data_IF_168800983692
#
_entry.id   IF_168800983692
#
_cell.length_a   1.000
_cell.length_b   1.000
_cell.length_c   1.000
_cell.angle_alpha   90.00
_cell.angle_beta   90.00
_cell.angle_gamma   90.00
#
_symmetry.space_group_name_H-M   'P 1'
#
loop_
_entity.id
_entity.type
_entity.pdbx_description
1 polymer ?
#
# COMPACT_ATOMS: atom_id res chain seq x y z
N UNK A 1 -45.97 -7.12 -47.75
CA UNK A 1 -45.51 -6.43 -47.03
C UNK A 1 -45.27 -7.13 -45.86
N UNK A 2 -43.93 -7.52 -45.25
CA UNK A 2 -43.17 -8.43 -44.05
C UNK A 2 -43.42 -7.69 -42.79
N UNK A 3 -43.89 -8.11 -41.12
CA UNK A 3 -43.15 -7.72 -40.40
C UNK A 3 -42.56 -8.91 -39.40
N UNK A 4 -41.67 -8.93 -39.54
CA UNK A 4 -41.10 -9.96 -38.35
C UNK A 4 -40.88 -9.29 -37.07
N UNK A 5 -41.74 -9.65 -35.89
CA UNK A 5 -41.35 -8.97 -34.50
C UNK A 5 -39.86 -10.03 -34.46
N UNK A 6 -38.93 -9.01 -34.01
CA UNK A 6 -37.80 -10.02 -33.76
C UNK A 6 -38.00 -9.67 -31.95
N UNK A 7 -37.94 -10.79 -31.04
CA UNK A 7 -38.17 -11.10 -29.65
C UNK A 7 -36.54 -10.79 -29.73
N UNK A 8 -35.88 -10.10 -29.07
CA UNK A 8 -34.58 -9.88 -28.52
C UNK A 8 -34.54 -10.46 -27.21
N UNK A 9 -34.27 -11.41 -26.44
CA UNK A 9 -33.37 -12.38 -25.40
C UNK A 9 -33.07 -11.59 -24.96
N UNK A 10 -32.90 -10.59 -24.40
CA UNK A 10 -31.61 -10.08 -23.39
C UNK A 10 -31.13 -10.94 -22.86
N UNK A 11 -30.07 -12.16 -23.00
CA UNK A 11 -29.27 -12.83 -21.70
C UNK A 11 -29.03 -12.15 -20.89
N UNK A 12 -29.57 -11.35 -19.95
CA UNK A 12 -29.04 -11.19 -18.17
C UNK A 12 -27.94 -12.04 -17.71
N UNK A 13 -27.13 -11.68 -17.94
CA UNK A 13 -25.67 -12.59 -17.30
C UNK A 13 -25.75 -12.43 -15.54
N UNK A 14 -26.81 -12.90 -14.78
CA UNK A 14 -26.66 -12.47 -13.70
C UNK A 14 -25.34 -13.47 -12.84
N UNK A 15 -24.27 -12.12 -13.01
CA UNK A 15 -23.23 -12.66 -12.47
C UNK A 15 -23.23 -12.80 -10.86
N UNK A 16 -23.12 -14.18 -10.43
CA UNK A 16 -23.39 -14.50 -8.92
C UNK A 16 -22.33 -13.75 -8.23
N UNK A 17 -22.41 -12.73 -7.93
CA UNK A 17 -21.93 -11.74 -6.87
C UNK A 17 -22.90 -12.40 -5.55
N UNK A 18 -21.71 -13.42 -5.13
CA UNK A 18 -21.94 -14.07 -3.82
C UNK A 18 -21.85 -12.82 -3.03
N UNK A 19 -22.93 -12.24 -2.52
CA UNK A 19 -23.04 -11.30 -1.27
C UNK A 19 -22.48 -11.76 -0.23
N UNK A 20 -21.11 -11.19 0.23
CA UNK A 20 -20.52 -11.92 1.83
C UNK A 20 -20.89 -10.83 2.94
N UNK A 21 -22.54 -10.75 3.00
CA UNK A 21 -22.92 -10.15 4.30
C UNK A 21 -22.85 -11.44 5.54
N UNK A 22 -22.29 -11.17 6.31
CA UNK A 22 -22.22 -11.98 7.93
C UNK A 22 -20.68 -13.33 7.57
N UNK A 23 -19.85 -13.64 6.58
CA UNK A 23 -19.16 -14.22 6.60
C UNK A 23 -18.12 -14.05 7.75
N UNK A 24 -17.57 -15.12 8.41
CA UNK A 24 -16.65 -15.09 9.30
C UNK A 24 -15.05 -14.62 8.60
N UNK A 25 -14.32 -14.09 9.52
CA UNK A 25 -13.11 -13.52 8.70
C UNK A 25 -11.91 -14.44 8.18
N UNK A 26 -12.03 -16.06 8.86
CA UNK A 26 -11.26 -16.58 7.39
C UNK A 26 -11.98 -17.68 6.74
N UNK A 27 -13.11 -17.35 6.72
CA UNK A 27 -14.15 -17.43 5.11
C UNK A 27 -13.94 -16.06 3.97
N UNK A 28 -14.19 -14.77 4.58
CA UNK A 28 -13.41 -14.01 3.77
C UNK A 28 -11.90 -13.98 3.19
N UNK A 29 -11.09 -14.08 3.96
CA UNK A 29 -9.41 -14.37 3.85
C UNK A 29 -9.52 -15.62 2.64
N UNK A 30 -10.67 -16.29 3.05
CA UNK A 30 -10.23 -17.25 1.97
C UNK A 30 -11.07 -17.51 0.37
N UNK A 31 -11.84 -16.72 0.20
CA UNK A 31 -12.70 -16.23 -0.88
C UNK A 31 -12.00 -15.21 -1.41
N UNK A 32 -11.23 -14.05 -0.70
CA UNK A 32 -10.77 -13.30 -1.02
C UNK A 32 -9.63 -13.62 -1.95
N UNK A 33 -8.60 -14.35 -1.16
CA UNK A 33 -7.28 -14.70 -1.93
C UNK A 33 -7.42 -15.28 -2.99
N UNK A 34 -8.54 -16.24 -3.21
CA UNK A 34 -9.36 -17.42 -4.60
C UNK A 34 -9.53 -16.05 -5.80
N UNK A 35 -10.02 -15.15 -5.22
CA UNK A 35 -10.27 -14.53 -6.52
C UNK A 35 -9.27 -13.42 -6.96
N UNK A 36 -8.40 -13.32 -6.09
CA UNK A 36 -7.80 -12.19 -6.11
C UNK A 36 -6.66 -12.77 -6.94
N UNK A 37 -5.82 -13.83 -6.79
CA UNK A 37 -5.30 -14.71 -7.22
C UNK A 37 -5.69 -14.95 -9.26
N UNK A 38 -6.94 -15.02 -9.54
CA UNK A 38 -7.18 -14.94 -10.42
C UNK A 38 -6.76 -13.79 -11.71
N UNK A 39 -6.30 -12.94 -10.76
CA UNK A 39 -6.05 -11.87 -11.53
C UNK A 39 -4.73 -11.81 -12.14
N UNK A 40 -3.90 -12.68 -10.75
CA UNK A 40 -2.52 -12.39 -10.66
C UNK A 40 -1.79 -12.86 -11.96
N UNK A 41 -1.90 -13.82 -13.53
CA UNK A 41 -1.49 -13.66 -14.93
C UNK A 41 -1.50 -12.17 -15.21
N UNK A 42 -3.08 -11.86 -14.97
CA UNK A 42 -2.91 -10.69 -15.94
C UNK A 42 -1.88 -9.21 -15.34
N UNK A 43 -1.98 -9.06 -13.93
CA UNK A 43 -1.30 -8.25 -13.37
C UNK A 43 0.24 -8.49 -13.60
N UNK A 44 0.83 -9.76 -13.59
CA UNK A 44 2.74 -10.24 -13.96
C UNK A 44 2.57 -10.05 -15.21
N UNK A 45 2.07 -10.38 -16.20
CA UNK A 45 2.38 -10.26 -17.54
C UNK A 45 3.05 -9.18 -18.12
N UNK A 46 3.28 -7.97 -17.61
CA UNK A 46 3.97 -7.38 -17.93
C UNK A 46 5.30 -7.66 -17.79
N UNK A 47 6.18 -8.22 -17.02
CA UNK A 47 6.90 -9.04 -16.80
C UNK A 47 7.13 -10.30 -17.52
N UNK A 48 6.40 -10.99 -18.11
CA UNK A 48 6.62 -11.88 -18.94
C UNK A 48 7.86 -11.84 -20.33
N UNK A 49 7.70 -11.22 -20.83
CA UNK A 49 8.67 -10.76 -21.91
C UNK A 49 10.23 -10.45 -21.24
N UNK A 50 10.10 -9.60 -20.46
CA UNK A 50 11.21 -9.12 -19.72
C UNK A 50 12.16 -9.60 -19.05
N UNK A 51 13.56 -8.93 -20.01
CA UNK A 51 14.57 -9.65 -19.09
C UNK A 51 14.97 -9.21 -17.73
N UNK A 52 15.57 -9.92 -16.94
CA UNK A 52 16.05 -11.53 -17.10
C UNK A 52 14.83 -12.44 -16.32
N UNK A 53 15.09 -13.38 -17.56
CA UNK A 53 13.83 -14.54 -17.27
C UNK A 53 14.72 -16.03 -16.99
N UNK A 54 13.95 -16.43 -15.65
CA UNK A 54 12.57 -16.23 -15.47
C UNK A 54 12.46 -15.47 -14.24
N UNK A 55 13.54 -14.42 -13.62
CA UNK A 55 13.44 -14.14 -12.81
C UNK A 55 12.12 -13.16 -12.49
N UNK A 56 11.99 -12.37 -13.13
CA UNK A 56 11.09 -10.69 -13.03
C UNK A 56 9.53 -11.29 -13.14
N UNK A 57 8.83 -12.45 -13.44
CA UNK A 57 7.82 -12.47 -13.77
C UNK A 57 7.64 -13.61 -12.62
N UNK A 58 8.57 -14.42 -12.20
CA UNK A 58 8.23 -15.19 -10.79
C UNK A 58 8.30 -14.21 -9.85
N UNK A 59 9.23 -13.17 -9.64
CA UNK A 59 9.11 -12.22 -8.77
C UNK A 59 7.91 -11.88 -8.22
N UNK A 60 7.45 -11.38 -9.62
CA UNK A 60 5.71 -10.52 -9.59
C UNK A 60 4.89 -11.62 -8.76
N UNK A 61 5.07 -12.68 -9.36
CA UNK A 61 4.14 -14.14 -8.80
C UNK A 61 3.73 -14.30 -7.46
N UNK A 62 5.45 -14.31 -6.83
CA UNK A 62 5.54 -14.59 -5.20
C UNK A 62 5.02 -13.25 -4.90
N UNK A 63 5.37 -11.98 -4.97
CA UNK A 63 4.89 -10.67 -4.58
C UNK A 63 3.48 -10.90 -4.34
N UNK A 64 3.02 -11.44 -5.53
CA UNK A 64 1.80 -11.51 -5.86
C UNK A 64 0.91 -12.43 -5.11
N UNK A 65 0.90 -13.70 -4.96
CA UNK A 65 0.90 -14.43 -3.95
C UNK A 65 0.83 -14.06 -2.29
N UNK A 66 2.04 -13.55 -1.92
CA UNK A 66 2.10 -12.81 -0.99
C UNK A 66 0.81 -11.61 -0.49
N UNK A 67 1.30 -10.54 -1.17
CA UNK A 67 0.24 -9.39 -1.19
C UNK A 67 -1.26 -9.55 -1.29
N UNK A 68 -1.38 -10.78 -1.78
CA UNK A 68 -3.33 -11.38 -1.79
C UNK A 68 -3.50 -11.55 -0.13
N UNK A 69 -2.72 -12.44 -0.03
CA UNK A 69 -2.59 -12.94 1.35
C UNK A 69 -3.06 -11.81 2.75
N UNK A 70 -1.55 -11.06 2.39
CA UNK A 70 -1.26 -9.94 3.31
C UNK A 70 -2.58 -9.44 3.39
N UNK A 71 -2.88 -8.62 2.29
CA UNK A 71 -4.31 -7.67 1.78
C UNK A 71 -5.61 -9.01 2.08
N UNK A 72 -5.89 -9.40 1.65
CA UNK A 72 -7.11 -10.06 2.24
C UNK A 72 -6.92 -10.44 3.81
N UNK A 73 -6.38 -10.98 4.29
CA UNK A 73 -5.79 -10.37 5.79
C UNK A 73 -6.29 -9.08 6.49
N UNK A 74 -5.38 -8.09 5.99
CA UNK A 74 -5.61 -7.25 6.63
C UNK A 74 -6.38 -6.11 6.28
N UNK A 75 -7.68 -6.26 5.61
CA UNK A 75 -8.63 -5.80 4.97
C UNK A 75 -10.18 -6.52 5.58
N UNK A 76 -10.05 -7.64 5.77
CA UNK A 76 -10.96 -8.58 6.00
C UNK A 76 -11.34 -8.75 7.72
N UNK A 77 -9.88 -8.38 8.69
CA UNK A 77 -9.96 -7.90 9.65
C UNK A 77 -10.76 -6.44 9.36
N UNK A 78 -10.85 -5.58 9.23
CA UNK A 78 -11.76 -4.31 9.13
C UNK A 78 -10.57 -3.34 9.11
N UNK A 79 -9.23 -3.98 9.00
CA UNK A 79 -8.19 -2.60 9.33
C UNK A 79 -7.72 -2.05 7.98
N UNK A 80 -7.56 -0.56 7.76
CA UNK A 80 -7.82 0.31 6.81
C UNK A 80 -6.01 1.07 6.64
N UNK A 81 -5.33 0.78 8.24
CA UNK A 81 -3.95 1.22 7.80
C UNK A 81 -3.17 0.48 7.33
N UNK A 82 -2.58 1.34 5.83
CA UNK A 82 -1.58 1.29 4.49
C UNK A 82 -0.61 1.02 5.03
N UNK A 83 0.03 1.43 6.19
CA UNK A 83 1.30 1.63 6.09
C UNK A 83 1.78 0.10 7.31
N UNK A 84 0.90 -0.83 7.40
CA UNK A 84 1.06 -2.39 7.46
C UNK A 84 1.60 -3.00 5.99
N UNK A 85 0.77 -2.52 5.00
CA UNK A 85 0.81 -3.03 4.03
C UNK A 85 2.15 -2.94 3.69
N UNK A 86 2.09 -1.63 3.69
CA UNK A 86 3.66 -0.92 3.16
C UNK A 86 4.81 -1.27 3.40
N UNK A 87 5.20 -1.67 4.80
CA UNK A 87 6.21 -2.14 5.58
C UNK A 87 6.06 -3.95 5.17
N UNK A 88 5.03 -4.43 4.93
CA UNK A 88 5.44 -5.77 4.80
C UNK A 88 5.44 -6.40 3.68
N UNK A 89 5.19 -5.31 2.32
CA UNK A 89 5.83 -4.88 1.11
C UNK A 89 7.35 -4.76 1.03
N UNK A 90 7.86 -4.23 1.84
CA UNK A 90 9.20 -3.95 1.95
C UNK A 90 10.03 -4.91 2.63
N UNK A 91 9.48 -5.72 3.85
CA UNK A 91 10.11 -6.74 4.81
C UNK A 91 10.23 -7.86 3.40
N UNK A 92 9.39 -8.13 2.55
CA UNK A 92 8.77 -9.52 1.52
C UNK A 92 9.63 -9.21 0.65
N UNK A 93 9.76 -7.98 -0.25
CA UNK A 93 10.43 -8.20 -1.24
C UNK A 93 12.23 -7.75 -0.96
N UNK A 94 12.79 -7.75 0.30
CA UNK A 94 13.75 -6.70 0.87
C UNK A 94 14.98 -7.78 0.38
N UNK A 95 14.96 -8.89 0.26
CA UNK A 95 15.82 -9.59 -0.32
C UNK A 95 16.83 -9.45 -1.74
N UNK A 96 15.91 -8.78 -2.51
CA UNK A 96 15.88 -7.89 -3.95
C UNK A 96 16.60 -6.56 -4.10
N UNK A 97 16.54 -6.05 -3.27
CA UNK A 97 16.83 -4.57 -2.74
C UNK A 97 18.62 -4.21 -3.07
N UNK A 98 19.27 -5.68 -3.00
CA UNK A 98 20.64 -5.56 -3.26
C UNK A 98 20.90 -5.99 -4.45
N UNK A 99 19.81 -6.75 -5.03
CA UNK A 99 20.49 -7.90 -6.51
C UNK A 99 20.34 -6.40 -7.49
N UNK A 100 20.97 -6.29 -8.21
CA UNK A 100 20.79 -5.89 -9.92
C UNK A 100 20.22 -7.40 -10.61
N UNK A 101 19.04 -6.62 -11.80
CA UNK A 101 18.83 -5.63 -11.92
C UNK A 101 17.67 -5.43 -11.27
N UNK A 102 17.87 -3.51 -10.88
CA UNK A 102 16.89 -2.74 -9.87
C UNK A 102 15.16 -3.45 -10.17
N UNK A 103 14.88 -3.69 -11.21
CA UNK A 103 13.44 -4.18 -11.89
C UNK A 103 12.88 -5.56 -10.88
N UNK A 104 14.21 -6.10 -10.51
CA UNK A 104 13.96 -7.57 -9.80
C UNK A 104 13.07 -6.76 -8.42
N UNK A 105 13.84 -5.84 -7.93
CA UNK A 105 12.73 -5.74 -6.49
C UNK A 105 11.32 -5.01 -6.90
N UNK A 106 11.38 -3.75 -8.13
CA UNK A 106 9.99 -3.39 -8.55
C UNK A 106 8.83 -4.33 -9.04
N UNK A 107 9.54 -5.64 -9.51
CA UNK A 107 8.40 -6.51 -9.72
C UNK A 107 7.74 -7.19 -8.75
N UNK A 108 8.68 -7.83 -7.95
CA UNK A 108 7.73 -7.91 -6.43
C UNK A 108 7.49 -7.08 -5.92
N UNK A 109 7.67 -6.23 -5.81
CA UNK A 109 6.77 -4.60 -4.71
C UNK A 109 5.58 -4.33 -5.40
N UNK A 110 5.60 -4.43 -7.08
CA UNK A 110 4.73 -4.16 -8.23
C UNK A 110 3.41 -5.20 -7.81
N UNK A 111 3.22 -6.69 -8.18
CA UNK A 111 3.21 -7.90 -7.64
C UNK A 111 2.55 -7.70 -6.38
N UNK A 112 2.70 -7.32 -5.55
CA UNK A 112 2.04 -7.50 -4.06
C UNK A 112 1.43 -6.50 -4.04
N UNK A 113 1.69 -5.23 -3.84
CA UNK A 113 0.89 -3.82 -4.28
C UNK A 113 -0.49 -4.30 -5.10
N UNK A 114 -0.46 -4.79 -6.51
CA UNK A 114 -1.48 -5.12 -6.88
C UNK A 114 -2.53 -5.84 -6.76
N UNK A 115 -1.62 -6.75 -5.56
CA UNK A 115 -2.34 -7.95 -4.98
C UNK A 115 -3.36 -7.60 -3.86
N UNK A 116 -2.21 -6.67 -2.94
CA UNK A 116 -3.05 -5.95 -1.83
C UNK A 116 -4.18 -4.71 -2.21
N UNK A 117 -4.46 -3.99 -3.36
CA UNK A 117 -5.40 -2.95 -4.21
C UNK A 117 -6.35 -4.09 -4.20
N UNK A 118 -6.34 -4.91 -4.83
CA UNK A 118 -7.37 -5.74 -5.60
C UNK A 118 -8.32 -6.54 -4.17
N UNK A 119 -7.66 -6.71 -2.67
CA UNK A 119 -7.87 -7.35 -1.89
C UNK A 119 -8.86 -6.15 -1.09
N UNK A 120 -8.34 -4.68 -1.18
CA UNK A 120 -9.05 -3.81 -0.83
C UNK A 120 -10.40 -3.65 -1.58
N UNK A 121 -10.25 -3.51 -2.93
CA UNK A 121 -11.48 -3.40 -3.78
C UNK A 121 -12.27 -4.49 -3.73
N UNK A 122 -12.31 -5.53 -3.61
CA UNK A 122 -12.98 -6.93 -2.80
C UNK A 122 -13.80 -6.80 -1.63
N UNK A 123 -12.80 -6.15 -0.80
CA UNK A 123 -13.81 -6.19 0.46
C UNK A 123 -14.73 -5.09 0.57
N UNK A 124 -14.02 -3.64 0.06
CA UNK A 124 -14.95 -2.66 -0.36
C UNK A 124 -16.33 -3.25 -1.17
N UNK A 125 -16.33 -4.07 -1.92
CA UNK A 125 -17.48 -4.31 -3.02
C UNK A 125 -17.92 -5.36 -2.32
N UNK A 126 -17.67 -6.35 -1.46
CA UNK A 126 -18.35 -7.82 -0.82
C UNK A 126 -18.90 -7.22 1.22
N UNK A 127 -18.04 -6.21 1.57
CA UNK A 127 -18.81 -6.09 2.81
C UNK A 127 -19.42 -4.84 3.36
N UNK A 128 -20.60 -5.34 3.54
CA UNK A 128 -21.54 -4.01 3.95
C UNK A 128 -20.40 -3.79 5.15
N UNK A 129 -19.91 -1.91 5.11
CA UNK A 129 -19.66 -1.74 6.18
C UNK A 129 -21.06 -1.26 7.75
N UNK A 130 -20.47 -2.36 8.51
CA UNK A 130 -21.69 -2.18 9.73
C UNK A 130 -20.76 -1.07 10.44
N UNK A 131 -20.95 -0.24 10.54
CA UNK A 131 -20.98 1.08 11.24
C UNK A 131 -21.02 0.99 12.93
N UNK A 132 -21.42 0.00 13.45
CA UNK A 132 -21.71 -0.59 14.77
C UNK A 132 -20.83 -1.53 15.60
N UNK A 133 -19.45 -0.72 15.62
CA UNK A 133 -18.33 -1.56 17.09
C UNK A 133 -18.09 -0.29 17.50
N UNK A 134 -18.38 -0.03 18.68
CA UNK A 134 -18.11 0.85 19.70
C UNK A 134 -17.22 0.54 20.02
N UNK A 135 -16.19 2.00 19.67
CA UNK A 135 -14.89 2.25 20.54
C UNK A 135 -15.18 3.15 21.68
N UNK A 136 -15.37 3.13 22.58
CA UNK A 136 -15.02 3.98 23.58
C UNK A 136 -13.92 3.70 23.88
N UNK A 137 -12.83 4.97 23.57
CA UNK A 137 -12.93 6.23 24.26
C UNK A 137 -11.42 7.19 23.70
N UNK A 138 -12.71 8.48 24.10
CA UNK A 138 -11.89 10.04 24.71
C UNK A 138 -11.36 10.49 22.73
N UNK A 139 -11.91 11.01 22.17
CA UNK A 139 -12.13 12.24 21.99
C UNK A 139 -10.79 12.75 20.80
N UNK A 140 -10.76 12.66 19.80
CA UNK A 140 -9.81 14.01 19.27
C UNK A 140 -10.63 14.21 17.41
N UNK A 141 -11.31 15.05 17.86
CA UNK A 141 -12.38 15.63 16.64
C UNK A 141 -10.81 16.22 15.37
N UNK A 142 -11.24 15.01 14.54
CA UNK A 142 -10.86 15.53 13.09
C UNK A 142 -11.71 15.64 12.32
N UNK A 143 -11.77 16.76 11.90
CA UNK A 143 -12.85 17.28 10.64
C UNK A 143 -12.47 16.79 9.16
N UNK A 144 -13.59 15.81 8.40
CA UNK A 144 -13.79 16.20 7.09
C UNK A 144 -12.68 17.26 6.74
N UNK A 145 -11.33 16.58 5.64
CA UNK A 145 -10.67 17.14 5.04
C UNK A 145 -11.93 17.26 3.53
N UNK A 146 -12.66 18.38 3.88
CA UNK A 146 -12.76 18.98 2.59
C UNK A 146 -11.64 19.80 1.36
N UNK A 147 -11.67 19.43 0.30
CA UNK A 147 -10.55 19.77 -0.18
C UNK A 147 -10.30 21.06 -0.16
N UNK A 148 -8.53 20.85 -0.18
CA UNK A 148 -7.78 22.18 0.13
C UNK A 148 -8.02 23.12 -0.67
N UNK A 149 -8.67 24.68 -0.26
CA UNK A 149 -8.40 25.74 -0.88
C UNK A 149 -7.14 26.43 -1.24
N UNK A 150 -6.57 26.62 -2.22
CA UNK A 150 -5.13 27.48 -2.89
C UNK A 150 -4.16 27.78 -1.49
N UNK A 151 -5.16 28.66 -0.59
CA UNK A 151 -4.17 30.01 0.30
C UNK A 151 -3.24 28.26 1.67
N UNK A 152 -3.95 27.37 1.71
CA UNK A 152 -2.99 26.74 2.56
C UNK A 152 -2.13 25.68 2.23
N UNK A 153 -1.87 25.91 0.92
CA UNK A 153 -0.73 25.15 0.55
C UNK A 153 0.88 26.40 0.49
N UNK A 154 0.74 27.63 0.43
CA UNK A 154 1.54 28.81 1.12
C UNK A 154 1.78 28.29 2.50
N UNK A 155 1.09 28.16 3.51
CA UNK A 155 1.52 28.25 4.36
C UNK A 155 2.12 26.55 4.75
N UNK A 156 1.75 25.57 4.03
CA UNK A 156 2.61 24.36 4.11
C UNK A 156 3.60 24.71 3.49
N UNK A 157 3.76 25.28 2.97
CA UNK A 157 5.45 25.84 2.23
C UNK A 157 6.17 26.97 2.98
N UNK A 158 5.87 27.50 3.94
CA UNK A 158 6.35 28.57 4.89
C UNK A 158 6.76 27.25 6.14
N UNK A 159 5.82 26.68 6.57
CA UNK A 159 6.32 25.93 7.74
C UNK A 159 7.25 24.71 7.50
N UNK A 160 7.60 24.09 6.05
CA UNK A 160 8.03 23.49 5.63
C UNK A 160 9.63 23.88 5.16
N UNK A 161 9.48 25.52 5.18
CA UNK A 161 10.74 26.47 4.82
C UNK A 161 11.28 26.57 6.67
N UNK A 162 11.06 27.01 7.40
CA UNK A 162 11.10 27.27 8.65
C UNK A 162 11.78 25.74 9.31
N UNK A 163 11.39 24.59 9.04
CA UNK A 163 11.52 23.39 9.75
C UNK A 163 12.94 23.24 9.50
N UNK A 164 13.53 23.59 8.02
CA UNK A 164 14.50 23.32 7.31
C UNK A 164 15.75 24.41 8.04
N UNK A 165 15.26 25.26 7.94
CA UNK A 165 15.99 26.38 8.72
C UNK A 165 16.77 25.75 9.76
N UNK A 166 15.71 25.63 10.64
CA UNK A 166 15.80 25.20 12.09
C UNK A 166 16.59 23.84 11.97
N UNK A 167 16.87 23.24 11.49
CA UNK A 167 17.43 21.88 11.24
C UNK A 167 18.93 22.29 10.67
N UNK A 168 19.27 23.44 9.84
CA UNK A 168 20.54 23.97 9.83
C UNK A 168 21.21 24.62 10.89
N UNK A 169 20.32 25.56 11.67
CA UNK A 169 21.10 26.07 12.49
C UNK A 169 21.33 25.15 13.72
N UNK A 170 20.62 24.16 13.96
CA UNK A 170 20.70 23.10 14.62
C UNK A 170 22.15 22.27 14.45
N UNK A 171 22.30 21.69 13.07
CA UNK A 171 23.47 21.27 12.43
C UNK A 171 24.73 22.72 12.65
N UNK A 172 24.84 23.41 12.44
CA UNK A 172 25.70 24.73 12.68
C UNK A 172 26.30 24.51 14.06
N UNK A 173 24.90 24.48 15.13
CA UNK A 173 25.64 24.68 16.22
C UNK A 173 25.81 24.18 17.25
N UNK A 174 26.07 22.45 16.61
CA UNK A 174 26.51 21.28 17.18
C UNK A 174 27.98 21.13 16.68
N UNK A 175 28.30 21.57 15.73
CA UNK A 175 29.77 22.00 14.77
C UNK A 175 30.28 22.48 15.66
N UNK A 176 29.31 23.96 15.90
CA UNK A 176 30.36 25.07 16.71
C UNK A 176 31.12 24.64 17.89
N UNK A 177 29.79 23.72 18.46
CA UNK A 177 29.86 23.16 20.02
C UNK A 177 31.47 21.67 19.76
N UNK A 178 31.38 21.13 18.84
CA UNK A 178 32.33 20.39 18.16
C UNK A 178 33.84 20.87 18.10
N UNK A 179 33.85 22.06 17.42
CA UNK A 179 34.70 22.91 17.08
C UNK A 179 35.61 23.90 18.88
N UNK A 180 34.54 23.38 19.93
CA UNK A 180 35.08 23.95 20.88
C UNK A 180 35.71 22.93 21.71
N UNK A 181 36.00 21.90 21.48
CA UNK A 181 35.93 20.73 22.24
C UNK A 181 37.12 19.79 21.55
N UNK A 182 38.21 20.15 21.81
CA UNK A 182 39.54 19.79 21.54
C UNK A 182 40.24 20.44 20.76
N UNK A 183 42.14 20.81 21.32
CA UNK A 183 42.51 19.88 22.24
C UNK A 183 43.27 20.41 23.51
N UNK A 184 42.54 20.10 24.25
CA UNK A 184 43.53 20.40 25.86
C UNK A 184 44.37 19.05 26.50
N UNK A 185 44.90 18.18 25.60
CA UNK A 185 45.84 17.09 25.57
C UNK A 185 47.25 17.47 24.83
N UNK A 186 47.73 18.36 25.50
CA UNK A 186 49.19 18.68 25.06
C UNK A 186 49.51 19.73 26.69
N UNK A 187 50.01 18.49 27.97
CA UNK A 187 50.58 19.53 28.93
C UNK A 187 50.97 18.41 29.88
N UNK A 188 51.66 16.94 29.81
CA UNK A 188 52.52 16.65 30.29
C UNK A 188 53.56 16.15 29.85
N UNK A 189 54.77 16.92 29.40
CA UNK A 189 56.38 16.33 29.59
C UNK A 189 56.51 16.47 31.28
N UNK A 190 57.19 15.92 31.66
CA UNK A 190 58.03 16.35 32.64
C UNK A 190 57.79 15.14 34.20
#
# INVERSE_FOLDING_TARGET
MRTRTCVAIVMAWTMDYGQIAGIGIDQCIGICASEIMKQMEKQCNTWREQLPRPDLLSNCQDGYSSGSKKGCEHYCSGSTEQQRLWSARFEYCSYLRSQSPAELFASCSGGFTAASEGAEAFVAINTPFDDDVHIKEEGVVVRETKKASPNRAKHAQSALMQAREEAQDAYINDKKQDSLILPSSQLAEL
#
